data_IF_531996013091
#
_entry.id   IF_531996013091
#
_cell.length_a   1.000
_cell.length_b   1.000
_cell.length_c   1.000
_cell.angle_alpha   90.00
_cell.angle_beta   90.00
_cell.angle_gamma   90.00
#
_symmetry.space_group_name_H-M   'P 1'
#
loop_
_entity.id
_entity.type
_entity.pdbx_description
1 polymer ?
#
# COMPACT_ATOMS: atom_id res chain seq x y z
N UNK A 1 -30.92 16.47 -37.34
CA UNK A 1 -29.37 16.66 -37.70
C UNK A 1 -29.19 16.85 -36.11
N UNK A 2 -27.87 16.60 -35.69
CA UNK A 2 -27.26 15.24 -35.72
C UNK A 2 -26.06 16.00 -35.96
N UNK A 3 -25.06 15.34 -34.32
CA UNK A 3 -23.98 14.61 -34.37
C UNK A 3 -22.67 15.79 -33.99
N UNK A 4 -21.78 16.07 -33.18
CA UNK A 4 -21.58 15.43 -32.61
C UNK A 4 -20.62 15.87 -31.09
N UNK A 5 -21.10 15.56 -29.35
CA UNK A 5 -19.94 15.93 -28.99
C UNK A 5 -18.45 15.24 -29.22
N UNK A 6 -17.41 15.44 -29.48
CA UNK A 6 -16.92 15.34 -29.69
C UNK A 6 -15.41 14.60 -28.58
N UNK A 7 -15.65 13.62 -28.31
CA UNK A 7 -15.46 12.77 -26.80
C UNK A 7 -13.52 12.99 -27.09
N UNK A 8 -12.75 13.88 -26.32
CA UNK A 8 -11.22 13.73 -26.48
C UNK A 8 -10.81 11.81 -25.87
N UNK A 9 -10.87 10.82 -26.67
CA UNK A 9 -10.84 9.44 -26.12
C UNK A 9 -9.27 9.12 -26.68
N UNK A 10 -8.24 10.04 -26.75
CA UNK A 10 -7.13 9.51 -27.88
C UNK A 10 -5.80 9.99 -26.61
N UNK A 11 -5.56 10.33 -25.41
CA UNK A 11 -4.72 10.37 -24.67
C UNK A 11 -3.91 8.99 -23.98
N UNK A 12 -4.84 7.71 -24.07
CA UNK A 12 -4.03 6.52 -23.47
C UNK A 12 -3.55 5.55 -24.19
N UNK A 13 -2.86 6.15 -25.30
CA UNK A 13 -2.42 5.23 -26.36
C UNK A 13 -0.83 5.93 -26.35
N UNK A 14 0.25 5.36 -25.70
CA UNK A 14 1.63 5.16 -25.97
C UNK A 14 2.12 5.95 -24.32
N UNK A 15 1.95 5.08 -23.06
CA UNK A 15 3.28 4.89 -21.99
C UNK A 15 3.70 3.78 -22.01
N UNK A 16 4.61 3.14 -22.70
CA UNK A 16 5.42 2.31 -22.07
C UNK A 16 5.86 2.03 -21.07
N UNK A 17 5.41 1.64 -19.90
CA UNK A 17 6.06 1.89 -18.61
C UNK A 17 7.12 0.64 -18.77
N UNK A 18 8.76 1.10 -18.54
CA UNK A 18 9.74 0.58 -18.64
C UNK A 18 9.66 -0.43 -17.42
N UNK A 19 9.67 -1.74 -17.05
CA UNK A 19 9.38 -3.06 -15.77
C UNK A 19 11.49 -2.53 -15.40
N UNK A 20 11.90 -1.90 -14.95
CA UNK A 20 13.03 -1.29 -13.92
C UNK A 20 12.62 -1.75 -12.45
N UNK A 21 11.98 -2.82 -12.14
CA UNK A 21 11.72 -3.31 -10.96
C UNK A 21 12.00 -3.77 -9.53
N UNK A 22 13.94 -4.12 -9.92
CA UNK A 22 14.12 -5.10 -9.72
C UNK A 22 14.95 -4.31 -8.53
N UNK A 23 14.66 -3.08 -8.54
CA UNK A 23 16.09 -2.09 -7.43
C UNK A 23 15.18 -1.05 -6.84
N UNK A 24 13.52 -1.16 -6.78
CA UNK A 24 12.68 -0.14 -6.97
C UNK A 24 12.15 -0.50 -5.47
N UNK A 25 12.33 -1.52 -4.91
CA UNK A 25 11.45 -2.12 -3.74
C UNK A 25 12.28 -1.96 -2.33
N UNK A 26 13.39 -1.47 -2.30
CA UNK A 26 14.41 -0.75 -1.49
C UNK A 26 14.21 0.47 -0.83
N UNK A 27 14.06 1.29 -1.86
CA UNK A 27 13.85 2.77 -2.16
C UNK A 27 12.33 3.21 -1.52
N UNK A 28 11.39 2.65 -1.95
CA UNK A 28 9.81 2.23 -1.57
C UNK A 28 10.04 2.73 -0.49
N UNK A 29 10.57 1.16 0.51
CA UNK A 29 10.13 1.17 1.33
C UNK A 29 10.95 2.21 2.34
N UNK A 30 11.55 3.02 2.18
CA UNK A 30 12.83 3.93 3.25
C UNK A 30 11.70 5.14 3.06
N UNK A 31 10.58 5.33 1.79
CA UNK A 31 9.33 6.39 2.04
C UNK A 31 8.86 6.22 3.65
N UNK A 32 8.31 4.46 3.56
CA UNK A 32 7.55 3.86 4.72
C UNK A 32 7.93 3.78 5.71
N UNK A 33 8.74 3.66 6.31
CA UNK A 33 10.05 3.71 7.51
C UNK A 33 9.91 5.48 7.96
N UNK A 34 9.80 6.50 6.82
CA UNK A 34 10.21 7.84 7.02
C UNK A 34 8.97 8.08 7.62
N UNK A 35 7.89 7.69 7.08
CA UNK A 35 6.18 7.93 7.13
C UNK A 35 6.05 7.38 8.71
N UNK A 36 6.09 6.56 9.13
CA UNK A 36 5.61 5.67 9.99
C UNK A 36 7.02 6.66 11.41
N UNK A 37 7.69 7.18 10.95
CA UNK A 37 8.70 7.63 12.15
C UNK A 37 9.21 6.83 12.92
N UNK A 38 9.53 5.79 12.60
CA UNK A 38 10.33 4.19 13.18
C UNK A 38 11.42 4.40 14.04
N UNK A 39 12.34 5.66 12.91
CA UNK A 39 13.43 5.74 13.50
C UNK A 39 13.59 6.27 15.05
N UNK A 40 12.67 6.59 15.30
CA UNK A 40 12.29 7.52 16.93
C UNK A 40 11.66 7.15 17.98
N UNK A 41 11.08 6.04 17.30
CA UNK A 41 10.00 5.21 18.27
C UNK A 41 10.70 4.06 19.28
N UNK A 42 10.52 4.29 20.59
CA UNK A 42 10.80 3.41 21.60
C UNK A 42 9.49 2.63 21.88
N UNK A 43 10.35 1.32 22.60
CA UNK A 43 9.02 0.27 23.51
C UNK A 43 8.34 0.91 24.40
N UNK A 44 7.24 0.64 24.35
CA UNK A 44 6.20 1.06 25.59
C UNK A 44 6.89 0.41 26.78
N UNK A 45 7.02 -0.71 26.73
CA UNK A 45 7.41 -1.69 27.93
C UNK A 45 9.11 -1.05 28.90
N UNK A 46 9.91 -1.20 27.91
CA UNK A 46 11.57 -0.84 28.32
C UNK A 46 12.15 0.15 27.89
N UNK A 47 11.17 0.98 26.88
CA UNK A 47 12.26 2.18 26.32
C UNK A 47 13.48 2.03 25.28
N UNK A 48 13.30 0.79 24.91
CA UNK A 48 14.28 0.07 23.94
C UNK A 48 13.89 0.71 22.42
N UNK A 49 14.85 0.59 21.70
CA UNK A 49 14.76 1.41 19.99
C UNK A 49 14.44 0.32 19.52
N UNK A 50 12.86 0.51 18.29
CA UNK A 50 12.06 -0.32 17.81
C UNK A 50 12.90 -0.87 16.71
N UNK A 51 12.47 -2.34 16.04
CA UNK A 51 13.11 -2.20 14.53
C UNK A 51 11.95 -2.98 13.60
N UNK A 52 12.14 -2.78 12.54
CA UNK A 52 11.04 -3.03 11.34
C UNK A 52 11.48 -4.60 11.24
N UNK A 53 10.60 -5.33 11.27
CA UNK A 53 10.45 -6.67 11.12
C UNK A 53 9.60 -6.72 10.00
N UNK A 54 9.52 -7.23 8.69
CA UNK A 54 8.60 -8.21 7.77
C UNK A 54 8.45 -9.38 7.99
N UNK A 55 6.82 -9.68 8.53
CA UNK A 55 6.79 -11.22 8.14
C UNK A 55 5.37 -11.31 7.32
N UNK A 56 6.05 -12.11 6.06
CA UNK A 56 5.35 -11.83 4.80
C UNK A 56 4.63 -11.10 3.87
N UNK A 57 3.35 -10.09 4.39
CA UNK A 57 2.57 -9.20 3.68
C UNK A 57 2.55 -8.08 5.23
N UNK A 58 2.66 -8.24 5.90
CA UNK A 58 2.59 -7.50 7.48
C UNK A 58 4.13 -7.36 7.83
N UNK A 59 3.98 -5.53 7.82
CA UNK A 59 5.51 -4.60 8.90
C UNK A 59 5.05 -5.28 10.35
N UNK A 60 5.95 -5.62 10.86
CA UNK A 60 6.01 -5.46 12.60
C UNK A 60 6.79 -4.11 12.86
N UNK A 61 6.53 -4.16 14.02
CA UNK A 61 7.84 -3.17 15.31
C UNK A 61 8.08 -4.21 16.15
N UNK A 62 9.48 -4.48 15.91
CA UNK A 62 10.12 -5.33 17.07
C UNK A 62 11.31 -4.38 18.00
N UNK A 63 11.35 -4.98 18.93
CA UNK A 63 11.69 -4.38 20.27
C UNK A 63 13.55 -5.09 19.76
N UNK A 64 14.49 -3.99 20.25
CA UNK A 64 15.81 -4.64 19.95
C UNK A 64 16.49 -5.39 20.85
N UNK A 65 15.87 -4.89 22.52
CA UNK A 65 16.13 -5.61 23.54
C UNK A 65 15.30 -6.65 23.58
N UNK A 66 16.36 -8.24 23.29
CA UNK A 66 15.85 -9.73 23.32
C UNK A 66 14.70 -10.07 24.37
N UNK A 67 15.42 -9.96 25.86
CA UNK A 67 14.41 -9.63 26.95
C UNK A 67 13.13 -9.22 27.26
N UNK A 68 12.81 -8.24 25.89
CA UNK A 68 11.57 -7.58 26.28
C UNK A 68 10.89 -8.40 25.17
N UNK A 69 11.15 -8.43 24.21
CA UNK A 69 11.04 -9.24 23.26
C UNK A 69 9.47 -9.22 22.42
N UNK A 70 9.01 -7.69 22.58
CA UNK A 70 7.22 -7.17 22.50
C UNK A 70 7.77 -7.16 20.30
N UNK A 71 6.88 -7.34 19.72
CA UNK A 71 6.47 -7.18 18.50
C UNK A 71 4.63 -6.29 18.77
N UNK A 72 4.56 -5.58 17.84
CA UNK A 72 3.18 -4.86 17.25
C UNK A 72 3.29 -4.33 16.12
N UNK A 73 1.88 -4.79 15.70
CA UNK A 73 1.99 -4.22 14.12
C UNK A 73 1.83 -2.63 14.55
N UNK A 74 2.39 -1.57 13.85
CA UNK A 74 2.32 -0.04 13.47
C UNK A 74 0.56 0.65 12.91
N UNK A 75 0.12 -0.69 12.21
CA UNK A 75 -1.40 -0.77 11.66
C UNK A 75 -1.98 -1.20 11.93
N UNK A 76 -1.62 -1.39 13.55
CA UNK A 76 -3.30 -2.20 14.35
C UNK A 76 -4.31 -1.32 14.02
N UNK A 77 -5.18 -2.83 13.91
CA UNK A 77 -6.98 -1.98 13.82
C UNK A 77 -7.03 -1.19 12.50
N UNK A 78 -6.04 -1.03 11.48
CA UNK A 78 -6.32 -0.58 10.25
C UNK A 78 -6.61 -1.46 8.89
N UNK A 79 -7.39 -1.14 8.10
CA UNK A 79 -7.41 -2.20 7.05
C UNK A 79 -5.95 -2.39 6.59
N UNK A 80 -4.89 -2.69 6.61
CA UNK A 80 -3.91 -2.82 6.13
C UNK A 80 -3.77 -4.09 7.10
N UNK A 81 -3.44 -3.89 8.39
CA UNK A 81 -3.81 -5.31 9.11
C UNK A 81 -4.54 -6.46 8.70
N UNK A 82 -5.96 -5.61 8.76
CA UNK A 82 -7.58 -6.67 8.44
C UNK A 82 -7.77 -7.28 7.23
N UNK A 83 -6.76 -6.78 6.13
CA UNK A 83 -6.44 -7.39 4.70
C UNK A 83 -5.66 -7.94 4.46
N UNK A 84 -4.21 -7.94 5.35
CA UNK A 84 -2.97 -8.34 5.25
C UNK A 84 -2.08 -7.67 3.63
N UNK A 85 -2.78 -6.81 3.75
CA UNK A 85 -2.12 -6.09 2.19
C UNK A 85 -0.84 -5.19 2.85
N UNK A 86 -0.07 -5.35 1.59
CA UNK A 86 1.11 -4.47 1.92
C UNK A 86 0.96 -3.05 1.65
N UNK A 87 1.47 -2.42 2.60
CA UNK A 87 0.54 -0.82 2.16
C UNK A 87 0.91 0.05 1.09
N UNK A 88 2.55 -0.13 0.37
CA UNK A 88 2.64 0.15 -0.69
C UNK A 88 1.38 0.04 -2.04
N UNK A 89 1.15 -1.32 -2.08
CA UNK A 89 0.10 -2.17 -3.13
C UNK A 89 -1.32 -1.46 -2.19
N UNK A 90 -1.81 -1.17 -1.30
CA UNK A 90 -2.88 -0.13 -1.18
C UNK A 90 -2.95 1.07 -1.18
N UNK A 91 -1.72 2.12 -1.22
CA UNK A 91 -1.71 3.27 -1.28
C UNK A 91 -1.98 3.86 -3.14
N UNK A 92 -1.05 2.66 -3.89
CA UNK A 92 -0.60 2.57 -4.82
C UNK A 92 -2.42 1.97 -5.54
N UNK A 93 -3.32 1.16 -5.20
CA UNK A 93 -4.41 1.22 -5.56
C UNK A 93 -5.45 2.27 -5.13
N UNK A 94 -5.24 2.92 -4.46
CA UNK A 94 -5.98 4.14 -3.72
C UNK A 94 -5.90 5.40 -4.80
N UNK A 95 -4.43 5.52 -5.13
CA UNK A 95 -3.90 6.53 -5.75
C UNK A 95 -4.55 6.32 -7.24
N UNK A 96 -3.85 5.11 -7.62
CA UNK A 96 -5.15 5.38 -9.35
C UNK A 96 -6.56 5.43 -9.41
N UNK A 97 -6.82 5.01 -8.16
CA UNK A 97 -8.76 5.02 -8.46
C UNK A 97 -8.84 6.71 -8.01
N UNK A 98 -7.91 7.00 -7.51
CA UNK A 98 -8.21 8.30 -7.58
C UNK A 98 -8.43 8.93 -8.66
N UNK A 99 -7.64 8.89 -9.18
CA UNK A 99 -6.73 9.28 -10.49
C UNK A 99 -7.75 8.72 -11.61
N UNK A 100 -9.26 7.58 -10.98
CA UNK A 100 -10.37 8.12 -12.08
C UNK A 100 -9.74 6.17 -12.90
N UNK A 101 -9.08 5.58 -12.54
CA UNK A 101 -9.09 4.09 -13.23
C UNK A 101 -10.09 3.05 -12.62
N UNK A 102 -10.77 2.52 -13.84
CA UNK A 102 -11.79 1.64 -13.35
C UNK A 102 -11.33 0.95 -12.85
N UNK A 103 -12.09 0.26 -11.96
CA UNK A 103 -11.62 -1.33 -11.05
C UNK A 103 -11.65 -2.51 -11.58
N UNK A 104 -12.01 -2.68 -13.24
CA UNK A 104 -11.71 -3.72 -14.35
C UNK A 104 -10.53 -3.40 -14.61
N UNK A 105 -10.02 -2.26 -15.13
CA UNK A 105 -8.26 -2.08 -15.30
C UNK A 105 -7.30 -2.38 -13.40
N UNK A 106 -7.78 -1.88 -12.43
CA UNK A 106 -7.00 -2.18 -11.52
C UNK A 106 -6.72 -3.57 -10.86
N UNK A 107 -7.74 -4.24 -10.97
CA UNK A 107 -7.57 -5.58 -10.59
C UNK A 107 -6.40 -6.66 -11.50
N UNK A 108 -6.67 -6.01 -12.55
CA UNK A 108 -5.74 -6.97 -13.98
C UNK A 108 -4.30 -6.21 -13.97
N UNK A 109 -3.88 -5.14 -13.22
CA UNK A 109 -2.76 -4.45 -13.13
C UNK A 109 -1.91 -4.74 -12.39
N UNK A 110 -2.62 -4.81 -10.68
CA UNK A 110 -1.92 -5.00 -9.86
C UNK A 110 -2.27 -6.51 -9.33
N UNK A 111 -2.54 -7.82 -10.25
CA UNK A 111 -2.67 -8.91 -10.25
C UNK A 111 -3.63 -9.23 -8.74
N UNK A 112 -5.44 -8.38 -8.61
CA UNK A 112 -5.63 -8.57 -7.25
C UNK A 112 -6.86 -9.46 -7.65
N UNK A 113 -7.61 -10.38 -7.29
CA UNK A 113 -8.92 -10.30 -7.20
C UNK A 113 -9.91 -9.39 -7.09
N UNK A 114 -10.79 -9.60 -8.02
CA UNK A 114 -12.27 -8.58 -8.29
C UNK A 114 -13.16 -8.40 -6.97
N UNK A 115 -12.89 -9.50 -6.33
CA UNK A 115 -13.46 -9.82 -4.82
C UNK A 115 -12.75 -8.77 -3.97
N UNK A 116 -11.39 -8.97 -3.83
CA UNK A 116 -10.58 -8.26 -2.95
C UNK A 116 -10.02 -6.63 -3.37
N UNK A 117 -10.80 -6.57 -4.30
CA UNK A 117 -10.00 -5.34 -4.73
C UNK A 117 -11.86 -4.29 -4.60
N UNK A 118 -13.11 -4.78 -4.62
CA UNK A 118 -14.18 -4.42 -4.23
C UNK A 118 -14.21 -4.53 -2.36
N UNK A 119 -13.70 -5.33 -1.98
CA UNK A 119 -13.91 -5.31 -0.86
C UNK A 119 -13.43 -3.98 -0.18
N UNK A 120 -12.10 -3.86 -0.58
CA UNK A 120 -10.76 -2.83 -0.10
C UNK A 120 -11.69 -1.65 -0.69
N UNK A 121 -12.39 -1.35 -1.55
CA UNK A 121 -12.65 0.21 -1.85
C UNK A 121 -13.83 0.14 -0.92
N UNK A 122 -14.62 -0.81 -0.61
CA UNK A 122 -15.87 -1.16 0.19
C UNK A 122 -15.37 -0.47 1.71
N UNK A 123 -14.62 -0.66 2.13
CA UNK A 123 -13.71 -0.17 3.65
C UNK A 123 -12.99 0.79 3.60
N UNK A 124 -12.39 1.61 2.11
CA UNK A 124 -12.24 2.62 2.27
C UNK A 124 -13.28 3.50 1.94
N UNK A 125 -13.69 3.41 1.07
CA UNK A 125 -15.49 4.56 0.69
C UNK A 125 -16.03 4.58 1.66
N UNK A 126 -16.61 3.43 2.24
CA UNK A 126 -17.61 3.28 3.28
C UNK A 126 -19.12 3.38 2.30
N UNK A 127 -19.06 3.12 1.43
CA UNK A 127 -19.96 2.74 0.12
C UNK A 127 -20.82 1.16 0.55
#
# INVERSE_FOLDING_TARGET
>A
MGLTIITSKNEYKNKKYPLKMINKKYEEQKLLIEYLNISDKKSKNCNSRLKIYKNKNIILLRCTWSKCGIRYSPFSNTILENMKFEPFNLILILKLWLDGITTKYLHKCMNISRYTLYKLLRKVAKI
#
